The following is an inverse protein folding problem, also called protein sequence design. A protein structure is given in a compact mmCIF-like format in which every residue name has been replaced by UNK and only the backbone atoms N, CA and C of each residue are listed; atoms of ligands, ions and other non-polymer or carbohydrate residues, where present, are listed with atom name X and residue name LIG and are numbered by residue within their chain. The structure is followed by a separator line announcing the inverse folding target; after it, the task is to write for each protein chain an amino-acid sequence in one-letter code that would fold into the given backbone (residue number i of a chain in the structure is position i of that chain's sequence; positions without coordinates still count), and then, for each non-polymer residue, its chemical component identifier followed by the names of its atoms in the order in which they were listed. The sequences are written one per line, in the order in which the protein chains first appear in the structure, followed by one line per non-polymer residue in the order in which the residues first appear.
data_IF_415079611029
#
_entry.id   IF_415079611029
#
_cell.length_a   1.000
_cell.length_b   1.000
_cell.length_c   1.000
_cell.angle_alpha   90.00
_cell.angle_beta   90.00
_cell.angle_gamma   90.00
#
_symmetry.space_group_name_H-M   'P 1'
#
loop_
_entity.id
_entity.type
_entity.pdbx_description
1 polymer ?
#
# COMPACT_ATOMS: atom_id res chain seq x y z
N UNK A 1 -10.05 2.98 -84.88
CA UNK A 1 -10.82 3.17 -83.70
C UNK A 1 -8.88 3.05 -82.93
N UNK A 2 -8.12 3.89 -82.44
CA UNK A 2 -7.04 3.17 -82.46
C UNK A 2 -6.51 4.34 -80.72
N UNK A 3 -6.47 3.99 -80.11
CA UNK A 3 -6.16 4.58 -78.46
C UNK A 3 -5.24 5.09 -78.41
N UNK A 4 -4.75 6.11 -78.24
CA UNK A 4 -3.69 6.72 -78.21
C UNK A 4 -2.87 6.59 -76.46
N UNK A 5 -2.32 6.14 -76.29
CA UNK A 5 -1.29 6.00 -74.25
C UNK A 5 -0.89 6.76 -74.87
N UNK A 6 -1.01 7.63 -73.54
CA UNK A 6 -0.33 8.82 -73.38
C UNK A 6 1.21 8.05 -72.49
N UNK A 7 2.02 8.41 -72.98
CA UNK A 7 3.11 8.44 -72.09
C UNK A 7 3.59 9.47 -71.19
N UNK A 8 3.53 8.65 -69.82
CA UNK A 8 3.88 9.40 -68.25
C UNK A 8 4.96 10.04 -68.46
N UNK A 9 5.04 11.15 -68.76
CA UNK A 9 6.13 12.05 -68.53
C UNK A 9 6.64 12.02 -67.36
N UNK A 10 7.77 10.88 -67.02
CA UNK A 10 9.00 10.48 -65.69
C UNK A 10 9.62 12.11 -65.58
N UNK A 11 9.11 12.91 -64.82
CA UNK A 11 9.86 14.05 -64.06
C UNK A 11 10.90 13.65 -63.01
N UNK A 12 12.25 13.83 -63.59
CA UNK A 12 13.39 13.58 -62.74
C UNK A 12 13.08 14.01 -61.51
N UNK A 13 13.53 13.32 -60.40
CA UNK A 13 13.35 13.86 -59.31
C UNK A 13 14.57 14.72 -58.93
N UNK A 14 14.82 16.17 -58.87
CA UNK A 14 15.24 16.90 -58.75
C UNK A 14 16.38 16.32 -57.14
N UNK A 15 17.85 16.77 -56.78
CA UNK A 15 18.73 16.55 -56.15
C UNK A 15 18.16 17.74 -55.10
N UNK A 16 18.02 18.35 -55.57
CA UNK A 16 17.40 19.24 -54.15
C UNK A 16 16.42 18.97 -53.63
N UNK A 17 15.62 18.09 -54.13
CA UNK A 17 13.96 17.18 -53.75
C UNK A 17 14.96 16.25 -53.06
N UNK A 18 15.30 15.08 -53.62
CA UNK A 18 15.59 14.08 -52.29
C UNK A 18 16.71 15.18 -51.05
N UNK A 19 17.91 15.68 -51.41
CA UNK A 19 18.20 16.76 -49.93
C UNK A 19 17.33 16.87 -48.86
N UNK A 20 15.72 17.87 -49.57
CA UNK A 20 15.36 18.15 -48.49
C UNK A 20 14.12 17.13 -48.10
N UNK A 21 14.37 15.87 -48.84
CA UNK A 21 13.21 14.87 -48.37
C UNK A 21 13.89 14.11 -46.91
N UNK A 22 15.33 14.46 -47.05
CA UNK A 22 16.13 13.79 -46.28
C UNK A 22 16.29 14.62 -44.76
N UNK A 23 16.43 15.76 -45.26
CA UNK A 23 16.28 16.42 -44.05
C UNK A 23 15.17 16.57 -43.18
N UNK A 24 14.15 16.67 -44.25
CA UNK A 24 12.68 16.56 -43.11
C UNK A 24 12.45 15.15 -42.53
N UNK A 25 13.10 13.89 -42.93
CA UNK A 25 12.37 12.44 -42.52
C UNK A 25 13.38 12.80 -41.39
N UNK A 26 14.77 13.00 -41.10
CA UNK A 26 15.87 13.22 -40.21
C UNK A 26 14.82 14.14 -38.94
N UNK A 27 14.15 15.52 -39.30
CA UNK A 27 13.62 16.19 -37.86
C UNK A 27 12.32 15.48 -37.87
N UNK A 28 11.59 14.70 -38.87
CA UNK A 28 10.44 13.61 -38.36
C UNK A 28 10.89 12.68 -37.18
N UNK A 29 12.12 12.03 -37.84
CA UNK A 29 12.89 11.22 -36.93
C UNK A 29 12.83 11.51 -35.43
N UNK A 30 13.81 12.59 -35.41
CA UNK A 30 14.55 12.77 -34.23
C UNK A 30 12.84 13.58 -32.86
N UNK A 31 11.48 14.55 -34.05
CA UNK A 31 10.63 14.37 -32.99
C UNK A 31 9.76 13.25 -32.65
N UNK A 32 9.73 12.06 -33.04
CA UNK A 32 9.37 10.87 -32.64
C UNK A 32 10.32 10.40 -31.65
N UNK A 33 11.58 10.39 -31.75
CA UNK A 33 12.67 9.78 -30.79
C UNK A 33 12.12 10.54 -29.11
N UNK A 34 12.13 12.04 -29.45
CA UNK A 34 11.80 13.04 -28.28
C UNK A 34 10.18 12.19 -27.78
N UNK A 35 9.37 12.49 -28.16
CA UNK A 35 8.13 11.72 -27.63
C UNK A 35 8.41 10.80 -27.16
N UNK A 36 9.14 9.41 -28.06
CA UNK A 36 9.34 8.50 -27.09
C UNK A 36 9.90 8.13 -26.03
N UNK A 37 11.05 8.78 -25.38
CA UNK A 37 11.77 8.93 -24.57
C UNK A 37 10.97 9.62 -23.33
N UNK A 38 9.86 10.69 -23.61
CA UNK A 38 8.92 11.10 -22.87
C UNK A 38 7.91 10.19 -22.37
N UNK A 39 7.40 9.12 -23.21
CA UNK A 39 6.40 7.95 -22.94
C UNK A 39 6.91 7.30 -22.21
N UNK A 40 8.46 7.07 -22.39
CA UNK A 40 9.12 5.89 -21.61
C UNK A 40 9.41 6.44 -20.16
N UNK A 41 9.68 7.53 -19.90
CA UNK A 41 9.90 8.07 -18.94
C UNK A 41 8.74 8.39 -17.98
N UNK A 42 7.93 8.58 -18.90
CA UNK A 42 5.87 8.56 -17.78
C UNK A 42 5.80 7.67 -17.83
N UNK A 43 5.68 6.83 -18.71
CA UNK A 43 5.79 5.23 -18.09
C UNK A 43 6.66 4.33 -17.33
N UNK A 44 7.43 4.31 -17.24
CA UNK A 44 8.73 4.10 -16.01
C UNK A 44 8.14 4.77 -14.38
N UNK A 45 7.90 5.79 -14.61
CA UNK A 45 7.33 6.59 -13.56
C UNK A 45 5.71 6.00 -12.65
N UNK A 46 5.15 6.13 -13.83
CA UNK A 46 3.33 5.65 -13.40
C UNK A 46 3.66 4.04 -13.35
N UNK A 47 4.57 3.31 -13.60
CA UNK A 47 4.81 1.97 -12.92
C UNK A 47 5.04 2.02 -11.45
N UNK A 48 6.17 2.70 -11.30
CA UNK A 48 6.58 2.70 -9.38
C UNK A 48 5.73 3.65 -8.98
N UNK A 49 4.85 4.41 -9.32
CA UNK A 49 3.59 5.00 -8.62
C UNK A 49 2.27 3.98 -8.07
N UNK A 50 1.90 3.04 -9.28
CA UNK A 50 1.01 2.02 -9.41
C UNK A 50 1.25 0.92 -8.67
N UNK A 51 2.85 0.63 -9.03
CA UNK A 51 3.34 -0.45 -7.57
C UNK A 51 3.23 -0.02 -6.04
N UNK A 52 3.68 0.94 -6.04
CA UNK A 52 3.38 1.17 -4.56
C UNK A 52 2.14 1.43 -4.02
N UNK A 53 1.06 1.93 -5.01
CA UNK A 53 -0.31 1.64 -4.47
C UNK A 53 -0.87 0.28 -4.32
N UNK A 54 -0.58 -0.29 -5.26
CA UNK A 54 -1.07 -1.58 -5.41
C UNK A 54 -0.51 -2.52 -4.43
N UNK A 55 0.82 -2.22 -3.61
CA UNK A 55 1.22 -2.86 -2.61
C UNK A 55 1.05 -1.88 -0.72
N UNK A 56 0.56 -1.10 -0.97
CA UNK A 56 0.07 0.00 0.21
C UNK A 56 -1.49 -0.72 0.33
N UNK A 57 -2.48 -0.72 -0.42
CA UNK A 57 -3.83 -1.50 -0.98
C UNK A 57 -3.97 -2.62 -0.27
N UNK A 58 -2.93 -3.55 -0.84
CA UNK A 58 -3.05 -5.05 -0.30
C UNK A 58 -2.64 -5.34 0.77
N UNK A 59 -1.19 -4.70 1.49
CA UNK A 59 -0.89 -4.33 3.00
C UNK A 59 -2.47 -4.12 3.69
N UNK A 60 -2.65 -2.92 3.42
CA UNK A 60 -3.88 -2.34 4.14
C UNK A 60 -5.26 -3.48 4.03
N UNK A 61 -5.65 -4.09 2.94
CA UNK A 61 -6.85 -5.54 2.80
C UNK A 61 -6.07 -6.39 3.39
N UNK A 62 -5.08 -6.65 3.40
CA UNK A 62 -4.46 -8.02 4.37
C UNK A 62 -4.76 -7.52 5.75
N UNK A 63 -4.76 -6.84 6.47
CA UNK A 63 -4.49 -5.85 7.59
C UNK A 63 -5.83 -6.23 8.31
N UNK A 64 -6.32 -5.69 7.22
CA UNK A 64 -8.37 -5.22 7.61
C UNK A 64 -9.10 -7.17 7.96
N UNK A 65 -8.69 -7.48 7.29
CA UNK A 65 -9.05 -8.88 7.34
C UNK A 65 -8.86 -9.16 8.73
N UNK A 66 -7.21 -9.56 8.70
CA UNK A 66 -7.10 -9.92 9.64
C UNK A 66 -7.22 -9.63 11.05
N UNK A 67 -7.36 -8.23 11.10
CA UNK A 67 -8.05 -7.58 12.42
C UNK A 67 -9.37 -8.12 12.70
N UNK A 68 -10.02 -8.16 11.89
CA UNK A 68 -11.64 -8.43 11.86
C UNK A 68 -11.68 -9.69 12.97
N UNK A 69 -10.38 -10.58 13.23
CA UNK A 69 -10.55 -11.69 14.30
C UNK A 69 -10.23 -11.35 15.19
N UNK A 70 -9.71 -10.04 15.82
CA UNK A 70 -9.27 -9.42 16.66
C UNK A 70 -10.56 -9.40 17.94
N UNK A 71 -10.00 -9.86 19.11
CA UNK A 71 -11.12 -10.12 20.28
C UNK A 71 -12.10 -11.23 20.36
N UNK A 72 -11.97 -11.98 18.99
CA UNK A 72 -13.04 -13.04 18.57
C UNK A 72 -12.54 -14.25 19.87
N UNK A 73 -13.81 -14.82 20.84
CA UNK A 73 -13.82 -16.03 21.08
C UNK A 73 -12.90 -15.68 22.82
N UNK A 74 -12.43 -14.62 22.83
CA UNK A 74 -12.36 -14.01 24.45
C UNK A 74 -13.36 -13.23 24.94
N UNK A 75 -13.63 -14.04 26.57
CA UNK A 75 -14.82 -13.44 27.04
C UNK A 75 -14.89 -12.21 27.48
N UNK A 76 -13.85 -11.06 27.45
CA UNK A 76 -13.73 -10.07 28.01
C UNK A 76 -13.13 -9.02 27.76
N UNK A 77 -13.23 -9.59 25.68
CA UNK A 77 -11.80 -8.79 25.14
C UNK A 77 -11.71 -7.21 25.39
N UNK A 78 -10.73 -6.94 25.68
CA UNK A 78 -10.99 -5.35 26.26
C UNK A 78 -9.52 -4.10 25.11
N UNK A 79 -9.29 -3.53 25.74
CA UNK A 79 -8.09 -2.26 25.43
C UNK A 79 -6.42 -3.69 25.46
N UNK A 80 -6.69 -4.21 26.23
CA UNK A 80 -5.40 -5.26 26.22
C UNK A 80 -4.85 -6.37 25.28
N UNK A 81 -6.02 -6.41 24.62
CA UNK A 81 -5.70 -7.39 23.66
C UNK A 81 -6.10 -6.74 21.96
N UNK A 82 -5.88 -5.72 22.30
CA UNK A 82 -5.21 -5.11 21.20
C UNK A 82 -4.23 -3.74 21.24
N UNK A 83 -3.23 -3.99 21.03
CA UNK A 83 -2.09 -2.81 21.43
C UNK A 83 -1.41 -2.10 19.86
N UNK A 84 -1.43 -0.55 20.39
CA UNK A 84 -0.50 -0.06 19.16
C UNK A 84 1.03 0.12 19.50
N UNK A 85 2.00 -0.06 19.32
CA UNK A 85 3.17 0.70 19.50
C UNK A 85 3.71 1.47 18.48
N UNK A 86 4.37 2.42 18.91
CA UNK A 86 5.25 3.63 18.55
C UNK A 86 6.87 3.91 18.89
N UNK A 87 7.41 3.10 17.81
CA UNK A 87 8.98 3.56 18.36
C UNK A 87 9.60 4.05 17.60
N UNK A 88 9.59 5.79 16.95
CA UNK A 88 10.58 6.34 16.42
C UNK A 88 9.85 5.87 14.96
N UNK A 89 10.78 5.45 14.38
CA UNK A 89 10.48 4.72 12.90
C UNK A 89 9.65 3.70 12.43
N UNK A 90 9.30 2.56 13.25
CA UNK A 90 8.82 1.35 13.87
C UNK A 90 7.38 2.05 14.31
N UNK A 91 6.18 1.08 13.92
CA UNK A 91 5.19 1.00 13.74
C UNK A 91 4.26 -0.32 13.98
N UNK A 92 4.26 -0.55 14.86
CA UNK A 92 3.58 -1.62 15.45
C UNK A 92 2.24 -1.85 15.99
N UNK A 93 1.24 -2.95 15.12
CA UNK A 93 0.01 -3.31 16.15
C UNK A 93 0.05 -4.74 16.44
N UNK A 94 -0.92 -5.08 17.77
CA UNK A 94 -0.87 -6.33 18.27
C UNK A 94 -1.88 -7.13 18.37
N UNK A 95 -2.47 -7.89 18.16
CA UNK A 95 -3.61 -8.06 18.40
C UNK A 95 -3.64 -9.74 19.03
N UNK A 96 -5.05 -10.57 19.80
CA UNK A 96 -5.24 -11.57 19.86
C UNK A 96 -6.15 -12.22 19.75
N UNK A 97 -6.56 -13.02 19.22
CA UNK A 97 -7.84 -13.82 19.43
C UNK A 97 -7.62 -15.57 19.86
N UNK A 98 -8.75 -15.78 20.39
CA UNK A 98 -9.00 -17.48 20.30
C UNK A 98 -9.48 -18.28 19.06
N UNK A 99 -9.89 -19.66 19.93
CA UNK A 99 -10.50 -20.56 18.98
C UNK A 99 -12.05 -20.67 19.57
N UNK A 100 -12.65 -20.94 18.73
CA UNK A 100 -14.31 -21.11 19.17
C UNK A 100 -14.55 -21.53 20.43
N UNK A 101 -13.49 -22.26 20.79
CA UNK A 101 -13.59 -23.50 22.11
C UNK A 101 -13.12 -22.50 23.30
N UNK A 102 -12.51 -21.68 23.10
CA UNK A 102 -11.71 -20.72 23.97
C UNK A 102 -10.52 -21.46 24.47
N UNK A 103 -9.93 -22.38 23.85
CA UNK A 103 -9.18 -23.38 24.47
C UNK A 103 -7.25 -22.98 24.09
N UNK A 104 -7.57 -22.20 22.81
CA UNK A 104 -6.04 -21.54 22.49
C UNK A 104 -5.93 -20.41 21.71
N UNK A 105 -5.33 -19.58 22.01
CA UNK A 105 -5.03 -18.73 21.84
C UNK A 105 -3.91 -18.11 20.66
N UNK A 106 -3.81 -16.98 19.90
CA UNK A 106 -3.08 -16.76 18.20
C UNK A 106 -2.80 -15.18 18.43
N UNK A 107 -1.64 -15.37 18.59
CA UNK A 107 -1.50 -13.67 18.91
C UNK A 107 -1.07 -13.56 17.14
N UNK A 108 -1.24 -12.12 16.83
CA UNK A 108 -0.84 -12.00 15.51
C UNK A 108 -0.52 -10.48 15.27
N UNK A 109 0.31 -9.59 14.72
CA UNK A 109 0.91 -8.21 14.25
C UNK A 109 1.49 -7.93 13.26
N UNK A 110 1.54 -7.05 13.00
CA UNK A 110 1.70 -5.95 12.05
C UNK A 110 2.92 -5.42 12.43
N UNK A 111 3.92 -5.23 11.75
CA UNK A 111 5.21 -4.00 11.71
C UNK A 111 5.52 -3.61 10.28
N UNK A 112 5.52 -2.05 10.48
CA UNK A 112 6.61 -1.68 9.93
C UNK A 112 7.43 -1.04 10.13
N UNK A 113 8.59 -1.82 9.43
CA UNK A 113 10.24 -1.67 9.72
C UNK A 113 10.92 -0.98 8.71
N UNK A 114 12.28 -0.33 8.93
CA UNK A 114 13.19 0.01 7.73
C UNK A 114 14.23 -1.03 8.73
N UNK A 115 14.65 -1.39 7.18
CA UNK A 115 15.56 -2.58 7.77
C UNK A 115 16.91 -2.67 6.46
N UNK A 116 18.38 -2.63 7.06
CA UNK A 116 19.23 -2.56 5.75
C UNK A 116 19.47 -4.42 5.63
N UNK A 117 19.85 -4.43 4.16
CA UNK A 117 20.12 -5.88 3.83
C UNK A 117 21.46 -5.97 3.85
N UNK A 118 22.16 -7.17 3.97
CA UNK A 118 23.80 -7.78 4.04
C UNK A 118 24.95 -6.67 2.89
N UNK A 119 24.36 -6.05 2.19
CA UNK A 119 25.09 -5.35 1.66
C UNK A 119 24.86 -3.45 2.09
N UNK A 120 23.95 -3.45 2.86
CA UNK A 120 23.64 -1.95 3.27
C UNK A 120 23.10 -1.02 2.49
N UNK A 121 21.94 -1.87 2.24
CA UNK A 121 20.99 -1.07 1.45
C UNK A 121 19.67 -1.22 2.54
N UNK A 122 19.11 0.03 2.49
CA UNK A 122 17.89 0.34 3.64
C UNK A 122 16.64 -0.54 2.52
N UNK A 123 15.93 -1.00 3.18
CA UNK A 123 14.11 -1.47 2.79
C UNK A 123 13.54 -0.70 3.51
N UNK A 124 12.42 -0.51 3.35
CA UNK A 124 11.11 0.19 4.14
C UNK A 124 10.16 -1.51 3.69
N UNK A 125 9.88 -2.31 4.79
CA UNK A 125 9.00 -3.27 4.85
C UNK A 125 7.85 -3.49 5.52
N UNK A 126 6.76 -3.78 5.08
CA UNK A 126 5.67 -4.21 5.89
C UNK A 126 5.34 -5.58 6.44
N UNK A 127 5.48 -6.09 7.37
CA UNK A 127 5.66 -7.57 7.96
C UNK A 127 4.11 -7.79 8.11
N UNK A 128 3.65 -9.51 8.38
CA UNK A 128 2.90 -9.86 9.23
C UNK A 128 3.81 -10.67 10.26
N UNK A 129 3.10 -10.41 11.42
CA UNK A 129 4.22 -11.33 12.68
C UNK A 129 3.18 -12.18 13.22
N UNK A 130 3.49 -13.07 14.22
CA UNK A 130 3.22 -14.00 15.22
C UNK A 130 3.81 -14.17 16.18
N UNK A 131 3.36 -14.49 17.40
CA UNK A 131 3.60 -14.55 18.55
C UNK A 131 3.62 -16.36 18.67
N UNK A 132 4.41 -17.01 18.73
CA UNK A 132 4.78 -18.72 19.06
C UNK A 132 3.75 -19.46 20.63
N UNK A 133 3.93 -18.43 21.63
CA UNK A 133 3.45 -18.55 22.72
C UNK A 133 2.43 -17.26 22.92
N UNK A 134 1.32 -17.86 23.03
CA UNK A 134 -0.09 -16.38 22.99
C UNK A 134 -0.42 -17.27 23.89
N UNK A 135 -0.97 -16.27 24.75
CA UNK A 135 -1.92 -16.54 26.03
C UNK A 135 -3.01 -15.02 26.54
N UNK A 136 -3.95 -15.58 27.05
CA UNK A 136 -4.85 -14.56 27.49
C UNK A 136 -4.24 -13.08 28.41
N UNK A 137 -3.71 -13.34 29.83
CA UNK A 137 -3.06 -12.83 30.24
C UNK A 137 -1.31 -11.82 30.10
N UNK A 138 -0.79 -12.27 29.15
CA UNK A 138 0.65 -11.85 29.14
C UNK A 138 0.70 -10.80 27.61
N UNK A 139 1.22 -9.44 28.71
CA UNK A 139 0.79 -8.22 27.81
C UNK A 139 1.43 -8.85 26.37
N UNK A 140 1.05 -8.04 25.17
CA UNK A 140 1.04 -8.35 23.86
C UNK A 140 2.41 -7.58 23.55
N UNK A 141 2.65 -6.48 24.07
CA UNK A 141 4.51 -5.87 24.16
C UNK A 141 5.66 -6.43 24.79
N UNK A 142 5.46 -7.45 25.96
CA UNK A 142 6.11 -7.78 26.20
C UNK A 142 6.87 -9.35 25.18
N UNK A 143 5.48 -10.33 24.51
CA UNK A 143 5.68 -11.55 23.62
C UNK A 143 7.73 -11.42 23.02
N UNK A 144 7.54 -12.25 22.33
CA UNK A 144 8.29 -12.72 21.04
C UNK A 144 7.84 -12.55 19.88
N UNK A 145 7.85 -12.03 19.42
CA UNK A 145 7.34 -11.52 17.97
C UNK A 145 8.36 -12.18 16.37
N UNK A 146 7.83 -13.06 15.61
CA UNK A 146 8.39 -14.05 14.94
C UNK A 146 7.70 -12.97 13.62
N UNK A 147 8.40 -12.40 12.59
CA UNK A 147 7.85 -12.65 11.45
C UNK A 147 7.51 -14.05 10.98
N UNK A 148 6.03 -13.59 10.04
CA UNK A 148 5.14 -14.78 9.57
C UNK A 148 5.28 -14.36 8.31
N UNK A 149 4.81 -13.49 7.50
CA UNK A 149 4.95 -12.93 5.78
C UNK A 149 5.10 -11.48 6.18
N UNK A 150 6.03 -11.56 4.92
CA UNK A 150 6.47 -10.11 4.08
C UNK A 150 5.14 -9.86 3.14
N UNK A 151 4.58 -8.35 3.45
CA UNK A 151 3.47 -7.95 2.76
C UNK A 151 4.21 -6.92 1.62
N UNK A 152 5.09 -6.29 1.89
CA UNK A 152 5.42 -4.87 1.09
C UNK A 152 7.01 -4.65 1.61
N UNK A 153 7.78 -4.31 0.24
CA UNK A 153 9.26 -3.81 0.40
C UNK A 153 9.33 -2.81 -0.34
N UNK A 154 10.32 -2.15 -0.04
CA UNK A 154 10.44 -0.61 -0.57
C UNK A 154 11.77 -0.54 -0.58
N UNK A 155 12.61 -1.07 -1.63
CA UNK A 155 14.38 0.23 -1.56
C UNK A 155 14.20 1.54 -1.15
N UNK A 156 15.15 1.61 -0.33
CA UNK A 156 15.67 2.95 -0.17
C UNK A 156 16.37 3.89 -0.84
N UNK A 157 16.15 4.17 -2.44
CA UNK A 157 16.48 4.51 -2.99
C UNK A 157 16.48 6.28 -3.08
N UNK A 158 16.69 6.49 -4.65
CA UNK A 158 16.70 8.00 -4.90
C UNK A 158 15.21 8.54 -5.53
N UNK A 159 14.32 7.69 -5.72
CA UNK A 159 13.19 7.83 -6.41
C UNK A 159 12.09 8.49 -5.82
N UNK A 160 11.36 9.15 -5.97
CA UNK A 160 10.50 10.09 -5.21
C UNK A 160 9.60 9.40 -4.56
N UNK A 161 9.51 8.17 -4.29
CA UNK A 161 8.78 6.92 -3.44
C UNK A 161 9.65 6.94 -2.44
N UNK A 162 10.94 6.63 -2.84
CA UNK A 162 12.18 6.29 -1.45
C UNK A 162 12.42 7.55 -0.94
N UNK A 163 12.44 8.32 -1.82
CA UNK A 163 12.85 9.97 -0.95
C UNK A 163 11.71 9.79 0.48
N UNK A 164 10.51 10.20 -0.28
CA UNK A 164 9.40 10.08 0.45
C UNK A 164 9.57 9.33 2.00
N UNK A 165 9.55 7.78 1.70
CA UNK A 165 9.61 6.77 2.42
C UNK A 165 11.27 7.34 3.91
N UNK A 166 12.18 7.77 2.85
CA UNK A 166 12.61 7.90 3.96
C UNK A 166 12.19 9.21 4.98
N UNK A 167 12.14 10.39 4.35
CA UNK A 167 12.00 11.96 4.83
C UNK A 167 10.49 11.52 5.99
N UNK A 168 9.81 10.27 5.66
CA UNK A 168 8.67 10.22 6.35
C UNK A 168 9.04 9.07 6.92
N UNK A 169 9.12 9.12 8.54
CA UNK A 169 9.16 7.91 9.21
C UNK A 169 8.39 6.65 9.25
N UNK A 170 7.25 7.32 8.87
CA UNK A 170 5.92 6.04 8.88
C UNK A 170 5.27 6.49 7.56
N UNK A 171 4.56 4.56 7.12
CA UNK A 171 3.67 4.70 5.80
C UNK A 171 1.99 4.64 6.85
N UNK A 172 1.87 3.88 7.34
CA UNK A 172 0.88 3.23 8.01
C UNK A 172 0.84 4.31 9.86
N UNK A 173 -0.44 4.62 9.80
CA UNK A 173 -0.52 5.26 10.90
C UNK A 173 -2.22 4.52 11.35
N UNK A 174 -2.08 4.33 12.74
CA UNK A 174 -3.20 3.59 13.46
C UNK A 174 -3.81 4.01 14.78
N UNK A 175 -4.84 4.44 14.86
CA UNK A 175 -5.59 5.34 15.84
C UNK A 175 -6.78 4.16 16.18
N UNK A 176 -6.93 3.82 17.79
CA UNK A 176 -7.96 3.05 18.10
C UNK A 176 -8.48 4.24 18.52
N UNK A 177 -10.29 4.71 18.06
CA UNK A 177 -11.18 5.40 18.93
C UNK A 177 -12.38 4.63 18.96
N UNK A 178 -13.15 4.68 20.32
CA UNK A 178 -14.28 4.15 20.82
C UNK A 178 -15.54 5.02 19.57
N UNK A 179 -16.78 4.24 18.82
CA UNK A 179 -17.70 4.79 18.16
C UNK A 179 -18.78 3.66 18.16
N UNK A 180 -20.16 4.03 17.88
CA UNK A 180 -20.64 3.40 16.99
C UNK A 180 -20.15 2.62 15.46
N UNK A 181 -20.73 1.42 15.24
CA UNK A 181 -20.31 0.29 14.14
C UNK A 181 -20.90 -0.37 14.05
N UNK A 182 -20.84 -0.58 12.71
CA UNK A 182 -22.03 -2.25 12.65
C UNK A 182 -21.25 -2.66 11.36
N UNK A 183 -20.73 -4.36 11.40
CA UNK A 183 -20.38 -4.88 11.18
C UNK A 183 -20.86 -4.98 9.78
N UNK A 184 -20.04 -5.10 8.34
CA UNK A 184 -20.92 -5.12 7.13
C UNK A 184 -22.31 -4.38 6.76
N UNK A 185 -22.34 -3.16 7.33
CA UNK A 185 -23.49 -2.47 7.07
C UNK A 185 -24.85 -2.96 7.76
N UNK A 186 -24.64 -3.49 8.99
CA UNK A 186 -25.68 -4.83 9.66
C UNK A 186 -26.36 -3.75 10.44
N UNK A 187 -26.69 -2.73 10.68
CA UNK A 187 -27.45 -2.55 11.93
C UNK A 187 -28.35 -3.20 12.61
N UNK A 188 -28.04 -4.15 13.63
CA UNK A 188 -28.92 -4.85 14.37
C UNK A 188 -29.59 -4.31 15.33
N UNK A 189 -31.03 -3.91 15.49
CA UNK A 189 -31.73 -2.54 15.97
C UNK A 189 -31.33 -2.51 17.71
N UNK A 190 -30.84 -3.57 18.27
CA UNK A 190 -30.61 -4.08 19.56
C UNK A 190 -28.90 -3.76 20.51
N UNK A 191 -28.11 -4.00 18.67
CA UNK A 191 -26.76 -3.33 19.24
C UNK A 191 -26.37 -1.86 18.90
N UNK A 192 -26.80 -1.13 20.37
CA UNK A 192 -26.07 -0.08 20.64
C UNK A 192 -25.38 0.20 20.91
N UNK A 193 -24.06 -0.51 21.24
CA UNK A 193 -22.86 -0.81 21.86
C UNK A 193 -21.85 -0.23 21.40
N UNK A 194 -21.18 0.71 21.77
CA UNK A 194 -19.91 1.12 21.69
C UNK A 194 -18.83 -0.23 20.98
N UNK A 195 -18.65 0.42 20.06
CA UNK A 195 -17.31 -0.30 19.61
C UNK A 195 -16.06 0.17 19.63
N UNK A 196 -15.12 -0.47 19.25
CA UNK A 196 -13.48 0.18 19.19
C UNK A 196 -13.35 0.36 17.44
N UNK A 197 -12.93 1.16 16.91
CA UNK A 197 -12.90 1.68 16.04
C UNK A 197 -11.51 1.95 15.47
N UNK A 198 -10.65 0.81 14.75
CA UNK A 198 -9.60 1.19 13.86
C UNK A 198 -9.65 1.97 13.31
N UNK A 199 -8.69 3.29 12.87
CA UNK A 199 -8.46 4.00 11.96
C UNK A 199 -7.23 3.91 11.23
N UNK A 200 -7.77 3.59 10.08
CA UNK A 200 -6.03 3.01 9.20
C UNK A 200 -5.85 3.75 8.37
N UNK A 201 -5.02 4.60 8.77
CA UNK A 201 -4.41 5.91 7.48
C UNK A 201 -2.76 5.54 6.57
N UNK A 202 -2.99 5.78 5.14
CA UNK A 202 -1.88 5.17 4.63
C UNK A 202 -1.51 6.44 3.31
N UNK A 203 -0.76 7.09 3.03
CA UNK A 203 -0.73 7.67 2.07
C UNK A 203 -0.43 6.87 0.51
N UNK A 204 -1.42 7.24 -0.82
CA UNK A 204 -1.24 7.00 -1.90
C UNK A 204 -0.48 7.69 -2.64
N UNK A 205 -0.16 7.43 -4.27
CA UNK A 205 0.31 8.00 -5.37
C UNK A 205 0.20 9.41 -5.29
N UNK A 206 -0.99 9.63 -4.69
CA UNK A 206 -1.95 11.10 -5.35
C UNK A 206 -1.34 11.90 -3.98
N UNK A 207 -1.00 11.76 -2.73
CA UNK A 207 -0.71 12.20 -1.65
C UNK A 207 0.67 12.30 -1.61
N UNK A 208 1.99 11.97 -2.75
CA UNK A 208 2.88 11.85 -2.51
C UNK A 208 3.16 13.49 -3.61
N UNK A 209 2.72 13.49 -4.98
CA UNK A 209 2.87 14.33 -5.77
C UNK A 209 1.95 16.13 -5.06
N UNK A 210 0.62 15.75 -4.43
CA UNK A 210 0.05 16.96 -3.75
C UNK A 210 -0.41 16.45 -2.59
N UNK A 211 0.10 17.08 -1.39
CA UNK A 211 -0.20 17.00 -0.06
C UNK A 211 -1.64 17.67 0.14
N UNK A 212 -2.05 18.15 -0.57
CA UNK A 212 -3.26 19.34 -0.07
C UNK A 212 -4.57 17.81 -0.82
N UNK A 213 -4.00 16.43 -1.22
CA UNK A 213 -4.79 15.40 -1.44
C UNK A 213 -4.75 14.88 -0.03
N UNK A 214 -6.03 14.22 0.70
CA UNK A 214 -6.51 13.85 1.96
C UNK A 214 -5.37 12.23 1.66
N UNK A 215 -5.08 11.75 2.72
CA UNK A 215 -4.44 10.37 2.59
C UNK A 215 -5.43 8.98 2.33
N UNK A 216 -5.11 7.72 2.18
CA UNK A 216 -6.59 7.03 2.53
C UNK A 216 -6.58 6.64 3.27
N UNK A 217 -7.99 6.35 3.86
CA UNK A 217 -8.24 6.55 5.21
C UNK A 217 -9.31 4.81 5.41
N UNK A 218 -9.24 4.33 6.46
CA UNK A 218 -9.95 2.87 6.16
C UNK A 218 -10.06 2.98 8.36
N UNK A 219 -11.41 2.99 8.11
CA UNK A 219 -12.29 2.45 9.68
C UNK A 219 -12.67 1.10 9.73
N UNK A 220 -11.88 0.50 10.74
CA UNK A 220 -12.66 -1.06 10.58
C UNK A 220 -12.69 -1.07 12.13
N UNK A 221 -14.67 -1.94 12.29
CA UNK A 221 -15.00 -2.03 13.64
C UNK A 221 -14.09 -3.37 14.25
N UNK A 222 -14.25 -3.27 15.49
CA UNK A 222 -13.86 -4.44 16.23
C UNK A 222 -14.80 -5.03 17.01
N UNK A 223 -15.69 -5.77 15.98
CA UNK A 223 -16.70 -5.88 16.63
C UNK A 223 -16.92 -7.30 17.97
N UNK A 224 -15.60 -7.85 18.38
CA UNK A 224 -15.94 -8.68 19.14
C UNK A 224 -15.01 -7.59 21.03
N UNK A 225 -14.97 -6.39 20.43
CA UNK A 225 -14.68 -5.55 21.97
C UNK A 225 -15.71 -4.77 22.24
N UNK A 226 -16.24 -4.50 23.87
CA UNK A 226 -17.06 -4.17 23.84
C UNK A 226 -16.33 -2.97 24.84
N UNK A 227 -16.54 -1.73 24.78
CA UNK A 227 -15.86 -0.98 25.89
C UNK A 227 -17.00 -1.13 27.23
N UNK A 228 -18.12 -1.27 26.96
CA UNK A 228 -19.01 -1.11 28.32
C UNK A 228 -18.66 -2.43 29.32
N UNK A 229 -17.70 -3.49 29.12
CA UNK A 229 -17.91 -4.44 29.78
C UNK A 229 -16.54 -4.68 30.80
N UNK A 230 -16.43 -3.47 31.02
CA UNK A 230 -15.07 -3.28 32.09
C UNK A 230 -16.03 -3.55 33.63
#
# INVERSE_FOLDING_TARGET
MRKSTSLNIQKGVSLISLMIGLLISMMVTLACMVVYKNLIYVSTDNKVYAGFDGRISLAGLVLEKSIQSAGFGIADASEDDIKIIQNGTTQQLYWRYSNLDGSAYFCEGFEEITVADSGGVNYRELRMMNAAACDESTELTTMTWTVNNLLARWRLGDDQVAQYIKDNNRLFNFNLSEGECTSFGRSLADDTGEHYILKLSAPDAAYLFNPAVPVTEMDICLYNFHPEAS
#
